data_IF_588810435019
#
_entry.id   IF_588810435019
#
_cell.length_a   1.000
_cell.length_b   1.000
_cell.length_c   1.000
_cell.angle_alpha   90.00
_cell.angle_beta   90.00
_cell.angle_gamma   90.00
#
_symmetry.space_group_name_H-M   'P 1'
#
loop_
_entity.id
_entity.type
_entity.pdbx_description
1 polymer ?
#
# COMPACT_ATOMS: atom_id res chain seq x y z
N UNK A 1 52.72 -2.26 20.19
CA UNK A 1 51.62 -1.23 20.53
C UNK A 1 50.44 -1.81 19.61
N UNK A 2 49.58 -2.58 19.84
CA UNK A 2 48.79 -3.00 19.20
C UNK A 2 47.55 -1.88 18.64
N UNK A 3 47.54 -1.04 18.04
CA UNK A 3 46.02 -0.28 17.52
C UNK A 3 44.63 -1.36 17.24
N UNK A 4 43.84 -2.18 18.63
CA UNK A 4 43.09 -2.28 18.13
C UNK A 4 41.98 -1.05 17.48
N UNK A 5 41.64 -1.55 16.29
CA UNK A 5 41.00 -0.64 15.28
C UNK A 5 39.53 -1.50 16.07
N UNK A 6 38.70 -1.44 16.96
CA UNK A 6 37.22 -1.39 17.16
C UNK A 6 36.28 -0.43 15.92
N UNK A 7 36.59 -1.11 14.53
CA UNK A 7 35.79 -0.59 13.56
C UNK A 7 34.06 -0.95 14.80
N UNK A 8 33.30 -0.11 15.26
CA UNK A 8 31.98 -0.30 15.73
C UNK A 8 31.20 0.05 14.47
N UNK A 9 31.20 -1.76 13.50
CA UNK A 9 30.01 -1.58 12.99
C UNK A 9 28.77 -1.32 13.18
N UNK A 10 28.43 -0.25 12.75
CA UNK A 10 26.84 0.53 13.07
C UNK A 10 26.47 -0.58 12.30
N UNK A 11 25.16 -1.35 13.10
CA UNK A 11 24.33 -2.49 12.20
C UNK A 11 23.32 -1.31 12.11
N UNK A 12 23.31 -1.12 10.59
CA UNK A 12 22.14 -0.08 9.92
C UNK A 12 20.72 -0.66 9.77
N UNK A 13 19.51 -0.16 10.04
CA UNK A 13 18.44 -1.23 9.89
C UNK A 13 17.91 -0.19 9.00
N UNK A 14 16.62 -1.00 8.26
CA UNK A 14 16.13 -0.18 7.28
C UNK A 14 14.98 0.97 8.42
N UNK A 15 14.83 2.09 8.06
CA UNK A 15 13.98 3.41 8.65
C UNK A 15 12.67 2.48 8.76
N UNK A 16 12.17 3.17 9.48
CA UNK A 16 10.35 2.91 9.73
C UNK A 16 9.68 3.25 8.87
N UNK A 17 9.64 4.59 8.03
CA UNK A 17 9.47 5.09 7.18
C UNK A 17 9.56 4.73 5.84
N UNK A 18 10.48 3.55 5.64
CA UNK A 18 10.87 2.71 4.52
C UNK A 18 10.75 1.30 4.38
N UNK A 19 9.79 1.38 3.13
CA UNK A 19 8.97 0.10 3.22
C UNK A 19 9.95 -0.81 1.88
N UNK A 20 10.14 -1.77 2.17
CA UNK A 20 11.10 -2.51 1.37
C UNK A 20 10.73 -3.95 0.68
N UNK A 21 10.78 -4.54 -0.42
CA UNK A 21 10.16 -6.01 -0.48
C UNK A 21 11.50 -6.47 -1.82
N UNK A 22 11.55 -7.51 -1.77
CA UNK A 22 12.24 -8.10 -3.06
C UNK A 22 11.55 -8.51 -3.79
N UNK A 23 12.12 -8.09 -5.58
CA UNK A 23 11.03 -8.68 -6.49
C UNK A 23 11.99 -9.13 -7.40
N UNK A 24 11.93 -10.56 -7.57
CA UNK A 24 12.93 -11.31 -8.37
C UNK A 24 14.55 -10.82 -8.14
N UNK A 25 14.70 -10.44 -6.99
CA UNK A 25 16.03 -10.15 -6.90
C UNK A 25 16.33 -8.83 -7.13
N UNK A 26 15.88 -7.91 -7.58
CA UNK A 26 15.89 -6.75 -7.08
C UNK A 26 14.78 -6.07 -5.98
N UNK A 27 15.52 -5.23 -5.13
CA UNK A 27 15.18 -4.78 -4.33
C UNK A 27 14.80 -3.14 -4.58
N UNK A 28 12.81 -3.19 -4.25
CA UNK A 28 11.98 -2.19 -4.50
C UNK A 28 11.75 -1.26 -3.20
N UNK A 29 12.30 -0.29 -2.48
CA UNK A 29 12.16 0.43 -1.55
C UNK A 29 10.87 1.56 -1.93
N UNK A 30 9.83 1.65 -0.99
CA UNK A 30 9.32 3.03 -0.89
C UNK A 30 9.48 3.79 -0.01
N UNK A 31 9.63 4.97 -0.13
CA UNK A 31 9.46 6.15 0.52
C UNK A 31 8.23 6.80 1.37
N UNK A 32 7.68 6.65 2.41
CA UNK A 32 6.58 7.02 3.24
C UNK A 32 6.36 8.71 3.28
N UNK A 33 7.74 9.21 3.43
CA UNK A 33 7.51 10.55 2.98
C UNK A 33 7.39 11.57 2.03
N UNK A 34 7.74 10.77 0.96
CA UNK A 34 7.50 11.38 -0.28
C UNK A 34 7.00 10.53 -1.49
N UNK A 35 6.35 8.77 -1.21
CA UNK A 35 5.60 8.55 -1.95
C UNK A 35 6.24 8.25 -2.88
N UNK A 36 7.97 7.98 -3.09
CA UNK A 36 8.83 7.32 -4.19
C UNK A 36 9.19 6.34 -4.05
N UNK A 37 9.13 5.63 -5.05
CA UNK A 37 9.59 4.16 -5.22
C UNK A 37 11.32 4.41 -5.57
N UNK A 38 12.02 3.71 -5.10
CA UNK A 38 13.39 3.42 -5.68
C UNK A 38 13.42 1.68 -5.38
N UNK A 39 14.34 1.67 -7.18
CA UNK A 39 14.67 0.22 -7.29
C UNK A 39 15.94 0.35 -7.29
N UNK A 40 16.33 -1.22 -6.67
CA UNK A 40 17.70 -0.74 -6.52
C UNK A 40 18.33 -2.48 -7.24
N UNK A 41 18.52 -2.62 -8.55
CA UNK A 41 18.92 -3.70 -9.01
C UNK A 41 19.75 -4.61 -8.56
N UNK A 42 19.71 -6.04 -8.02
CA UNK A 42 20.51 -7.09 -7.61
C UNK A 42 20.52 -7.14 -6.15
N UNK A 43 19.94 -6.36 -6.03
CA UNK A 43 20.22 -6.20 -3.97
C UNK A 43 19.09 -6.62 -3.49
N UNK A 44 17.90 -7.52 -3.66
CA UNK A 44 16.55 -8.18 -3.19
C UNK A 44 17.34 -9.15 -2.89
N UNK A 45 18.12 -10.60 -3.33
CA UNK A 45 18.13 -11.74 -2.71
C UNK A 45 18.64 -11.83 -1.43
N UNK A 46 17.54 -12.66 -0.67
CA UNK A 46 17.68 -12.89 0.80
C UNK A 46 17.47 -11.95 1.84
N UNK A 47 16.81 -10.80 1.03
CA UNK A 47 16.53 -9.27 1.60
C UNK A 47 15.75 -10.01 2.89
N UNK A 48 15.73 -9.26 4.35
CA UNK A 48 14.61 -9.62 5.10
C UNK A 48 14.72 -8.24 5.98
N UNK A 49 13.39 -7.35 5.98
CA UNK A 49 13.36 -6.33 6.85
C UNK A 49 13.37 -5.79 7.76
N UNK A 50 13.59 -6.99 8.86
CA UNK A 50 13.60 -7.23 10.03
C UNK A 50 15.24 -7.72 10.62
N UNK A 51 16.05 -7.85 9.54
CA UNK A 51 17.90 -8.21 9.93
C UNK A 51 18.17 -7.07 10.09
N UNK A 52 19.73 -6.64 10.11
CA UNK A 52 20.59 -6.30 9.61
C UNK A 52 20.38 -5.74 7.93
N UNK A 53 21.11 -4.43 7.45
CA UNK A 53 21.03 -4.56 6.25
C UNK A 53 22.94 -4.66 6.17
N UNK A 54 22.92 -5.66 5.01
CA UNK A 54 23.84 -6.20 4.41
C UNK A 54 24.63 -4.45 4.11
N UNK A 55 25.87 -4.34 4.03
CA UNK A 55 26.79 -3.37 4.31
C UNK A 55 26.50 -2.38 2.28
N UNK A 56 26.40 -3.33 1.26
CA UNK A 56 26.15 -2.50 -0.04
C UNK A 56 24.78 -2.30 -0.46
N UNK A 57 23.52 -2.74 0.94
CA UNK A 57 22.49 -2.39 0.36
C UNK A 57 22.39 -1.17 1.27
N UNK A 58 22.89 -1.16 2.46
CA UNK A 58 23.11 -0.13 3.33
C UNK A 58 23.22 1.26 2.75
N UNK A 59 24.45 1.11 2.10
CA UNK A 59 25.52 2.26 1.24
C UNK A 59 24.36 2.56 -0.19
N UNK A 60 23.50 1.65 -0.89
CA UNK A 60 22.87 1.91 -1.72
C UNK A 60 21.53 3.07 -1.24
N UNK A 61 20.79 2.14 -0.47
CA UNK A 61 19.87 3.02 0.27
C UNK A 61 20.16 4.34 1.05
N UNK A 62 21.17 4.32 1.34
CA UNK A 62 22.33 6.01 1.90
C UNK A 62 22.12 6.96 0.42
N UNK A 63 22.34 6.33 -0.28
CA UNK A 63 22.72 7.36 -1.82
C UNK A 63 21.27 7.54 -2.40
N UNK A 64 20.46 6.82 -2.49
CA UNK A 64 19.21 7.09 -2.41
C UNK A 64 18.44 8.09 -1.40
N UNK A 65 19.13 8.84 -0.61
CA UNK A 65 18.48 9.79 0.78
C UNK A 65 17.57 8.61 1.77
N UNK A 66 17.61 7.25 1.83
CA UNK A 66 17.03 6.15 2.29
C UNK A 66 18.28 5.63 3.47
N UNK A 67 18.84 5.95 3.90
CA UNK A 67 19.89 5.67 4.95
C UNK A 67 19.60 6.68 6.13
N UNK A 68 19.86 5.79 7.17
CA UNK A 68 20.26 6.34 8.77
C UNK A 68 20.16 5.18 9.64
N UNK A 69 21.31 5.26 10.05
CA UNK A 69 21.43 4.12 11.26
C UNK A 69 20.69 4.26 12.15
N UNK A 70 19.61 3.39 12.54
CA UNK A 70 18.86 3.31 13.09
C UNK A 70 18.34 2.20 14.17
N UNK A 71 17.58 2.02 15.26
CA UNK A 71 17.52 1.07 16.17
C UNK A 71 16.49 -0.20 15.87
N UNK A 72 16.99 -1.31 15.91
CA UNK A 72 15.71 -2.33 15.67
C UNK A 72 14.41 -2.08 15.44
N UNK A 73 13.68 -2.14 14.50
CA UNK A 73 12.57 -1.72 14.67
C UNK A 73 11.18 -2.35 15.55
N UNK A 74 10.73 -1.90 16.25
CA UNK A 74 9.77 -2.33 16.79
C UNK A 74 8.40 -2.49 15.94
N UNK A 75 8.62 -3.52 15.49
CA UNK A 75 7.78 -4.93 14.80
C UNK A 75 6.84 -4.20 13.21
N UNK A 76 7.58 -4.47 11.80
CA UNK A 76 7.10 -4.09 11.17
C UNK A 76 5.58 -4.50 10.97
N UNK A 77 4.88 -3.45 10.08
CA UNK A 77 3.04 -4.13 9.69
C UNK A 77 3.82 -5.21 8.19
N UNK A 78 3.36 -6.43 8.36
CA UNK A 78 3.54 -7.30 7.18
C UNK A 78 2.70 -6.68 6.12
N UNK A 79 3.38 -7.13 5.02
CA UNK A 79 2.68 -7.20 3.82
C UNK A 79 1.21 -7.61 3.72
N UNK A 80 0.24 -7.07 3.31
CA UNK A 80 -1.29 -7.90 2.83
C UNK A 80 -0.95 -8.99 2.78
N UNK A 81 -1.61 -9.95 3.21
CA UNK A 81 -1.81 -11.59 2.14
C UNK A 81 -1.97 -10.87 1.04
N UNK A 82 -1.65 -11.55 0.06
CA UNK A 82 -1.76 -11.33 -1.62
C UNK A 82 -3.33 -11.55 -1.67
N UNK A 83 -3.75 -11.03 -2.70
CA UNK A 83 -5.52 -11.40 -2.71
C UNK A 83 -5.54 -12.46 -3.81
N UNK A 84 -6.19 -13.45 -3.47
CA UNK A 84 -6.63 -14.87 -4.23
C UNK A 84 -7.74 -14.72 -4.58
N UNK A 85 -8.91 -13.85 -4.09
CA UNK A 85 -10.09 -13.70 -4.98
C UNK A 85 -10.87 -12.66 -5.57
N UNK A 86 -11.53 -12.57 -6.73
CA UNK A 86 -12.01 -11.84 -7.11
C UNK A 86 -13.46 -11.51 -6.23
N UNK A 87 -13.98 -9.85 -6.07
CA UNK A 87 -15.44 -9.79 -6.14
C UNK A 87 -16.45 -10.16 -6.71
N UNK A 88 -16.99 -11.07 -6.24
CA UNK A 88 -17.96 -12.04 -6.85
C UNK A 88 -19.44 -11.10 -7.52
N UNK A 89 -19.29 -11.55 -8.19
CA UNK A 89 -20.47 -10.61 -9.34
C UNK A 89 -22.16 -10.95 -8.56
N UNK A 90 -22.78 -9.48 -9.00
CA UNK A 90 -24.32 -9.37 -8.85
C UNK A 90 -24.79 -8.41 -8.31
N UNK A 91 -25.68 -7.94 -7.54
CA UNK A 91 -26.25 -6.71 -7.92
C UNK A 91 -25.68 -5.44 -6.94
N UNK A 92 -25.42 -4.40 -7.31
CA UNK A 92 -25.01 -3.17 -6.50
C UNK A 92 -26.25 -2.46 -5.19
N UNK A 93 -26.28 -1.93 -4.31
CA UNK A 93 -27.05 -1.61 -3.72
C UNK A 93 -27.31 0.10 -4.63
N UNK A 94 -28.49 0.43 -4.21
CA UNK A 94 -29.55 1.57 -4.96
C UNK A 94 -29.81 2.11 -3.57
N UNK A 95 -30.33 3.86 -4.34
CA UNK A 95 -31.18 4.50 -3.40
C UNK A 95 -29.95 6.16 -3.49
N UNK A 96 -30.36 6.94 -3.82
CA UNK A 96 -30.26 8.60 -3.59
C UNK A 96 -28.90 9.22 -2.55
N UNK A 97 -28.89 8.14 -1.27
CA UNK A 97 -28.13 8.34 -0.09
C UNK A 97 -27.02 8.12 -0.33
N UNK A 98 -27.05 6.23 -1.94
CA UNK A 98 -25.74 6.35 -2.13
C UNK A 98 -25.37 7.02 -2.89
N UNK A 99 -25.59 8.26 -3.80
CA UNK A 99 -25.09 9.07 -4.83
C UNK A 99 -24.75 9.98 -4.03
N UNK A 100 -25.15 10.77 -3.03
CA UNK A 100 -24.90 11.56 -2.13
C UNK A 100 -23.58 10.90 -1.22
N UNK A 101 -23.33 9.77 -0.94
CA UNK A 101 -22.25 9.23 -0.32
C UNK A 101 -21.03 9.30 -1.24
N UNK A 102 -21.14 8.80 -2.51
CA UNK A 102 -20.21 8.74 -3.72
C UNK A 102 -19.62 9.85 -3.95
N UNK A 103 -20.58 11.41 -4.03
CA UNK A 103 -19.99 12.72 -4.17
C UNK A 103 -19.55 13.31 -2.79
N UNK A 104 -19.73 12.71 -1.65
CA UNK A 104 -18.87 13.59 -0.73
C UNK A 104 -17.53 12.60 -1.00
N UNK A 105 -17.76 11.45 -0.62
CA UNK A 105 -16.21 10.40 -0.67
C UNK A 105 -15.68 11.18 -2.33
N UNK A 106 -16.20 10.88 -3.38
CA UNK A 106 -15.34 11.83 -4.29
C UNK A 106 -14.30 13.19 -4.12
N UNK A 107 -15.48 13.94 -3.63
CA UNK A 107 -14.73 15.29 -2.89
C UNK A 107 -13.89 15.20 -1.88
N UNK A 108 -14.07 14.82 -1.12
CA UNK A 108 -12.84 14.35 0.10
C UNK A 108 -11.95 13.48 -0.73
N UNK A 109 -11.87 12.46 -1.67
CA UNK A 109 -10.79 11.93 -1.38
C UNK A 109 -9.94 13.20 -2.57
N UNK A 110 -10.58 13.21 -3.71
CA UNK A 110 -9.99 14.60 -4.84
C UNK A 110 -9.03 15.69 -3.48
N UNK A 111 -10.13 16.64 -2.17
CA UNK A 111 -9.09 17.31 -1.97
C UNK A 111 -8.24 16.53 -1.20
N UNK A 112 -8.04 15.53 -0.25
CA UNK A 112 -6.81 15.38 0.39
C UNK A 112 -5.82 14.53 -0.62
N UNK A 113 -6.37 14.16 -2.09
CA UNK A 113 -4.79 13.14 -2.69
C UNK A 113 -3.95 14.58 -3.27
N UNK A 114 -5.31 15.88 -3.31
CA UNK A 114 -4.51 17.04 -3.89
C UNK A 114 -3.19 17.67 -3.16
N UNK A 115 -3.86 17.91 -1.61
CA UNK A 115 -3.44 18.97 -0.48
C UNK A 115 -2.08 17.90 0.67
N UNK A 116 -2.54 16.61 0.56
CA UNK A 116 -1.67 16.33 1.35
C UNK A 116 -0.73 15.42 1.07
N UNK A 117 0.41 15.15 1.73
CA UNK A 117 1.59 14.09 1.42
C UNK A 117 0.94 12.54 1.54
N UNK A 118 1.72 11.80 1.10
CA UNK A 118 1.18 10.07 1.19
C UNK A 118 1.39 9.70 2.24
N UNK A 119 2.22 9.70 3.33
CA UNK A 119 1.90 10.01 4.74
C UNK A 119 0.46 10.38 5.48
N UNK A 120 0.07 11.81 5.02
CA UNK A 120 -0.87 12.25 5.75
C UNK A 120 -2.08 11.38 5.22
N UNK A 121 -1.66 10.92 3.96
CA UNK A 121 -3.05 10.52 3.32
C UNK A 121 -3.52 8.88 4.49
N UNK A 122 -2.23 8.17 4.39
CA UNK A 122 -2.15 6.93 4.98
C UNK A 122 -2.59 6.75 6.71
N UNK A 123 -2.22 8.38 7.13
CA UNK A 123 -2.37 8.64 8.58
C UNK A 123 -3.58 8.59 9.06
N UNK A 124 -4.31 9.37 8.10
CA UNK A 124 -5.66 9.94 8.51
C UNK A 124 -6.73 8.80 8.04
N UNK A 125 -6.48 7.49 7.63
CA UNK A 125 -7.13 6.69 7.58
C UNK A 125 -6.92 5.64 8.55
N UNK A 126 -8.49 5.14 9.20
CA UNK A 126 -8.37 3.95 9.93
C UNK A 126 -7.80 2.59 9.92
N UNK A 127 -7.38 2.58 10.58
CA UNK A 127 -6.54 1.19 10.89
C UNK A 127 -7.79 0.00 9.98
N UNK A 128 -6.94 -0.96 8.81
CA UNK A 128 -7.58 -1.90 8.84
C UNK A 128 -7.89 -2.84 9.76
N UNK A 129 -9.29 -3.26 9.39
CA UNK A 129 -9.93 -4.10 10.32
C UNK A 129 -9.94 -5.90 9.86
N UNK A 130 -8.88 -6.69 10.28
CA UNK A 130 -9.01 -8.23 10.19
C UNK A 130 -10.67 -8.77 10.17
N UNK A 131 -10.94 -9.15 8.63
CA UNK A 131 -12.59 -9.30 8.29
C UNK A 131 -11.99 -11.02 7.87
N UNK A 132 -12.73 -12.12 8.70
CA UNK A 132 -13.29 -13.38 8.28
C UNK A 132 -13.60 -13.56 7.20
N UNK A 133 -14.82 -12.79 7.04
CA UNK A 133 -15.24 -12.50 5.79
C UNK A 133 -16.02 -11.16 5.23
N UNK A 134 -16.26 -10.87 4.38
CA UNK A 134 -16.59 -9.28 4.15
C UNK A 134 -18.27 -9.09 4.54
N UNK A 135 -18.96 -8.17 4.66
CA UNK A 135 -20.13 -8.11 4.44
C UNK A 135 -20.78 -7.94 3.73
N UNK A 136 -21.77 -8.77 3.48
CA UNK A 136 -22.72 -8.59 2.03
C UNK A 136 -23.48 -7.22 1.58
N UNK A 137 -24.38 -6.72 2.77
CA UNK A 137 -24.08 -4.86 2.52
C UNK A 137 -22.98 -4.28 2.13
N UNK A 138 -21.74 -4.61 2.41
CA UNK A 138 -20.86 -4.28 1.95
C UNK A 138 -20.26 -4.25 0.27
N UNK A 139 -20.21 -5.77 0.17
CA UNK A 139 -19.99 -5.69 -1.28
C UNK A 139 -21.02 -5.34 -2.09
N UNK A 140 -22.44 -5.65 -1.94
CA UNK A 140 -23.40 -3.97 -3.09
C UNK A 140 -22.81 -2.89 -3.15
N UNK A 141 -22.16 -2.53 -1.79
CA UNK A 141 -21.86 -1.07 -1.97
C UNK A 141 -20.54 -1.30 -2.63
N UNK A 142 -20.03 -2.02 -2.50
CA UNK A 142 -18.73 -2.12 -3.48
C UNK A 142 -19.37 -1.94 -4.45
N UNK A 143 -19.53 -2.87 -5.33
CA UNK A 143 -20.58 -3.02 -6.54
C UNK A 143 -21.06 -2.12 -7.19
N UNK A 144 -21.51 -1.06 -6.49
CA UNK A 144 -22.77 -0.20 -6.67
C UNK A 144 -21.76 1.10 -7.35
N UNK A 145 -20.71 1.11 -6.22
CA UNK A 145 -19.30 1.88 -6.64
C UNK A 145 -18.58 1.69 -7.94
N UNK A 146 -18.22 0.35 -8.03
CA UNK A 146 -17.71 0.05 -9.67
C UNK A 146 -18.73 0.41 -10.65
N UNK A 147 -19.63 0.50 -10.46
CA UNK A 147 -20.66 0.34 -11.60
C UNK A 147 -20.68 1.61 -12.09
N UNK A 148 -20.74 2.85 -10.48
CA UNK A 148 -20.92 4.20 -10.75
C UNK A 148 -19.75 4.70 -11.54
N UNK A 149 -18.41 3.82 -11.35
CA UNK A 149 -16.99 4.64 -11.58
C UNK A 149 -16.84 4.85 -12.83
N UNK A 150 -16.75 4.67 -13.83
CA UNK A 150 -17.20 4.75 -15.56
C UNK A 150 -17.48 6.36 -15.65
N UNK A 151 -18.60 7.29 -14.80
CA UNK A 151 -19.30 8.64 -14.51
C UNK A 151 -18.32 8.79 -14.00
N UNK A 152 -17.25 8.97 -13.21
CA UNK A 152 -16.43 9.72 -12.62
C UNK A 152 -15.11 10.20 -13.14
N UNK A 153 -14.45 11.50 -13.39
CA UNK A 153 -14.02 12.19 -14.01
C UNK A 153 -12.51 11.56 -12.70
N UNK A 154 -11.95 10.71 -13.23
CA UNK A 154 -10.87 9.87 -12.36
C UNK A 154 -10.12 9.63 -13.15
N UNK A 155 -9.35 10.77 -14.39
CA UNK A 155 -7.77 10.45 -15.02
C UNK A 155 -7.14 9.95 -13.81
N UNK A 156 -6.17 9.02 -14.16
CA UNK A 156 -4.97 8.32 -13.33
C UNK A 156 -4.96 8.38 -12.18
N UNK A 157 -5.27 7.93 -10.96
CA UNK A 157 -4.31 7.12 -10.53
C UNK A 157 -4.94 5.72 -9.62
N UNK A 158 -4.74 4.47 -9.42
CA UNK A 158 -5.38 3.38 -8.69
C UNK A 158 -5.43 4.65 -6.85
N UNK A 159 -4.64 5.25 -6.50
CA UNK A 159 -4.59 6.00 -5.17
C UNK A 159 -5.63 6.76 -5.34
N UNK A 160 -6.36 7.60 -5.99
CA UNK A 160 -7.70 8.25 -5.94
C UNK A 160 -8.76 7.76 -5.68
N UNK A 161 -8.74 6.24 -6.77
CA UNK A 161 -9.85 5.50 -6.67
C UNK A 161 -10.08 4.64 -5.22
N UNK A 162 -9.39 4.25 -4.72
CA UNK A 162 -8.97 3.56 -3.79
C UNK A 162 -9.40 4.09 -2.29
N UNK A 163 -8.62 5.65 -2.36
CA UNK A 163 -9.13 6.49 -1.49
C UNK A 163 -10.49 7.00 -1.22
N UNK A 164 -11.20 6.89 -2.56
CA UNK A 164 -12.75 7.32 -2.38
C UNK A 164 -13.71 6.15 -2.19
N UNK A 165 -13.31 4.74 -2.58
CA UNK A 165 -14.17 3.66 -2.36
C UNK A 165 -13.80 3.09 -0.49
N UNK A 166 -12.41 3.63 -0.33
CA UNK A 166 -12.06 3.27 1.57
C UNK A 166 -13.04 4.12 2.17
N UNK A 167 -12.83 5.66 2.26
CA UNK A 167 -13.71 6.77 2.09
C UNK A 167 -15.66 6.54 2.03
N UNK A 168 -15.64 5.94 0.99
CA UNK A 168 -16.96 5.54 0.72
C UNK A 168 -17.71 4.38 1.80
N UNK A 169 -16.70 3.28 2.10
CA UNK A 169 -17.46 2.44 2.46
C UNK A 169 -17.14 2.55 4.32
N UNK A 170 -16.04 3.57 4.84
CA UNK A 170 -15.93 3.63 6.08
C UNK A 170 -17.06 4.84 6.09
N UNK A 171 -17.64 5.66 5.35
CA UNK A 171 -18.98 6.79 5.60
C UNK A 171 -20.24 6.16 5.36
N UNK A 172 -20.06 4.54 5.35
CA UNK A 172 -21.58 3.54 5.49
C UNK A 172 -21.37 2.77 6.62
N UNK A 173 -20.33 2.93 7.36
CA UNK A 173 -20.18 2.06 8.45
C UNK A 173 -19.70 1.06 8.38
N UNK A 174 -19.04 0.57 6.84
CA UNK A 174 -18.75 -0.36 7.04
C UNK A 174 -16.81 -0.49 7.42
N UNK A 175 -16.23 -1.95 7.88
CA UNK A 175 -15.31 -2.17 8.17
C UNK A 175 -14.13 -1.42 6.90
N UNK A 176 -12.88 -0.80 7.67
CA UNK A 176 -12.31 0.04 6.64
C UNK A 176 -10.88 -1.40 5.98
N UNK A 177 -11.41 -1.70 4.66
CA UNK A 177 -10.59 -2.43 4.13
C UNK A 177 -9.64 -1.98 3.90
N UNK A 178 -8.31 -3.00 3.83
CA UNK A 178 -7.12 -2.82 3.74
C UNK A 178 -6.60 -2.46 1.97
N UNK A 179 -5.70 -1.25 2.42
CA UNK A 179 -5.48 -0.50 1.28
C UNK A 179 -3.97 -0.90 1.34
N UNK A 180 -3.81 -1.95 -0.25
CA UNK A 180 -2.32 -2.34 -0.34
C UNK A 180 -1.88 -1.93 -1.25
N UNK A 181 -0.54 -1.81 -1.23
CA UNK A 181 0.30 -0.94 -2.52
C UNK A 181 1.18 -2.31 -2.76
N UNK A 182 1.42 -2.15 -3.84
CA UNK A 182 2.17 -3.38 -4.62
C UNK A 182 3.20 -3.00 -5.64
N UNK A 183 4.03 -3.38 -6.14
CA UNK A 183 5.30 -3.04 -7.39
C UNK A 183 5.04 -4.35 -7.93
N UNK A 184 6.02 -4.07 -9.41
CA UNK A 184 6.32 -5.38 -10.21
C UNK A 184 7.87 -4.36 -10.68
N UNK A 185 8.88 -4.99 -11.17
CA UNK A 185 10.03 -4.44 -11.76
C UNK A 185 10.03 -4.43 -13.28
N UNK A 186 9.51 -5.56 -14.08
CA UNK A 186 9.53 -5.90 -15.44
C UNK A 186 7.78 -5.33 -16.05
N UNK A 187 7.66 -4.31 -16.87
CA UNK A 187 8.32 -3.21 -16.43
C UNK A 187 7.89 -2.75 -15.25
N UNK A 188 8.26 -1.57 -14.74
CA UNK A 188 8.32 -1.35 -13.05
C UNK A 188 6.98 -0.65 -13.36
N UNK A 189 5.96 -0.58 -12.66
CA UNK A 189 4.56 -0.62 -12.05
C UNK A 189 4.65 -0.32 -10.43
N UNK A 190 4.15 0.65 -9.93
CA UNK A 190 3.17 0.64 -8.39
C UNK A 190 2.10 0.74 -8.63
N UNK A 191 1.31 0.01 -7.79
CA UNK A 191 -0.44 0.18 -7.82
C UNK A 191 -1.03 0.01 -6.60
N UNK A 192 -1.89 0.29 -6.17
CA UNK A 192 -2.44 0.02 -5.21
C UNK A 192 -3.58 -0.48 -5.29
N UNK A 193 -4.74 -1.05 -4.34
CA UNK A 193 -6.06 -1.86 -4.32
C UNK A 193 -6.40 -1.67 -2.74
N UNK A 194 -7.95 -1.91 -3.06
CA UNK A 194 -8.59 -2.55 -1.55
C UNK A 194 -8.81 -4.00 -1.38
N UNK A 195 -8.62 -4.33 -0.53
CA UNK A 195 -9.20 -6.11 -0.13
C UNK A 195 -9.65 -6.07 1.45
N UNK A 196 -10.37 -6.87 1.53
CA UNK A 196 -11.12 -7.46 2.61
C UNK A 196 -10.26 -9.21 2.33
N UNK A 197 -9.82 -9.48 3.87
CA UNK A 197 -8.95 -10.43 4.09
C UNK A 197 -8.05 -10.68 2.38
N UNK A 198 -8.53 -12.04 2.05
CA UNK A 198 -7.97 -12.42 0.49
C UNK A 198 -8.59 -11.82 -0.82
N UNK A 199 -9.82 -10.90 -0.32
CA UNK A 199 -10.54 -10.92 -1.63
C UNK A 199 -10.56 -9.01 -2.13
N UNK A 200 -10.21 -9.42 -3.41
CA UNK A 200 -9.89 -7.75 -4.41
C UNK A 200 -10.97 -7.19 -4.32
N UNK A 201 -11.17 -5.62 -3.76
CA UNK A 201 -12.18 -5.03 -4.05
C UNK A 201 -12.44 -4.14 -4.80
N UNK A 202 -11.40 -3.48 -6.06
CA UNK A 202 -11.51 -2.38 -6.65
C UNK A 202 -10.47 -2.43 -8.35
N UNK A 203 -10.54 -4.28 -8.14
CA UNK A 203 -9.33 -4.79 -9.15
C UNK A 203 -9.54 -6.40 -9.00
N UNK A 204 -8.71 -6.69 -10.14
CA UNK A 204 -8.96 -7.84 -10.56
C UNK A 204 -7.79 -8.55 -10.41
N UNK A 205 -8.03 -9.91 -9.40
CA UNK A 205 -6.47 -10.82 -8.91
C UNK A 205 -5.65 -11.19 -10.15
N UNK A 206 -6.22 -11.75 -11.11
CA UNK A 206 -5.35 -11.91 -12.47
C UNK A 206 -4.32 -10.63 -12.86
N UNK A 207 -5.13 -9.53 -12.87
CA UNK A 207 -4.44 -8.10 -12.80
C UNK A 207 -3.22 -7.72 -11.72
N UNK A 208 -3.69 -8.16 -10.35
CA UNK A 208 -2.81 -8.33 -9.17
C UNK A 208 -1.75 -9.48 -8.97
N UNK A 209 -1.98 -10.53 -9.20
CA UNK A 209 -0.75 -11.53 -9.38
C UNK A 209 0.54 -11.01 -9.83
N UNK A 210 0.86 -9.93 -10.51
CA UNK A 210 2.12 -9.60 -10.93
C UNK A 210 2.77 -8.52 -10.30
N UNK A 211 1.97 -8.22 -8.74
CA UNK A 211 2.55 -7.00 -8.23
C UNK A 211 2.74 -7.86 -6.55
N UNK A 212 4.16 -7.38 -6.28
CA UNK A 212 4.72 -8.29 -5.34
C UNK A 212 4.13 -7.00 -3.95
N UNK A 213 3.02 -7.60 -2.80
CA UNK A 213 2.90 -6.57 -2.27
C UNK A 213 3.78 -5.79 -1.08
N UNK A 214 4.03 -4.24 -0.64
CA UNK A 214 5.20 -4.01 -0.33
C UNK A 214 4.56 -3.15 1.25
N UNK A 215 3.75 -2.74 1.17
CA UNK A 215 3.04 -2.32 2.14
C UNK A 215 1.39 -2.49 2.14
N UNK A 216 0.46 -2.26 3.44
CA UNK A 216 -0.75 -2.60 3.91
C UNK A 216 -1.19 -1.51 4.93
N UNK A 217 -2.00 -0.64 5.46
CA UNK A 217 -2.81 -0.06 6.13
C UNK A 217 -4.43 -0.03 5.74
#
# INVERSE_FOLDING_TARGET
MSFAYAESQMTAFLPEQVHAVDVYGDLVALDLRSGRYHCLPGLGDGFDPQLPLAEPLAEALARQGLGGGGERPAARLAPAARAQRDLPDGEGSRGPRLAADMAAAHLAANVRVRILSFSAILDRVPAARPLPAAPERGLRDVRAFLQWLPWAPLQGRCLMRAAMLRTFLVRRGHPAPHWVFGVSTYPFAAHCWLQWGDMALDDQVGRLVRYTPILAR
#
